data_IF_944009235701
#
_entry.id   IF_944009235701
#
_cell.length_a   1.000
_cell.length_b   1.000
_cell.length_c   1.000
_cell.angle_alpha   90.00
_cell.angle_beta   90.00
_cell.angle_gamma   90.00
#
_symmetry.space_group_name_H-M   'P 1'
#
loop_
_entity.id
_entity.type
_entity.pdbx_description
1 polymer ?
#
# COMPACT_ATOMS: atom_id res chain seq x y z
N UNK A 1 54.67 12.77 -41.19
CA UNK A 1 54.72 11.45 -40.73
C UNK A 1 53.44 12.14 -39.38
N UNK A 2 52.75 10.80 -39.13
CA UNK A 2 51.67 10.63 -38.22
C UNK A 2 50.90 12.07 -37.71
N UNK A 3 49.40 11.02 -37.64
CA UNK A 3 48.20 12.05 -37.66
C UNK A 3 48.58 11.26 -35.55
N UNK A 4 47.63 12.38 -34.45
CA UNK A 4 47.80 12.17 -33.94
C UNK A 4 45.83 11.74 -33.57
N UNK A 5 45.58 10.51 -33.05
CA UNK A 5 43.62 10.61 -32.87
C UNK A 5 42.96 10.99 -32.04
N UNK A 6 42.02 11.71 -32.20
CA UNK A 6 40.87 12.15 -31.12
C UNK A 6 40.21 11.01 -31.05
N UNK A 7 40.64 10.45 -29.65
CA UNK A 7 39.90 9.16 -29.15
C UNK A 7 38.25 9.73 -28.51
N UNK A 8 36.78 10.36 -28.88
CA UNK A 8 36.21 11.07 -27.79
C UNK A 8 35.30 9.61 -27.66
N UNK A 9 35.59 9.64 -26.12
CA UNK A 9 34.93 8.33 -25.60
C UNK A 9 33.12 9.17 -25.67
N UNK A 10 32.39 8.46 -26.24
CA UNK A 10 31.04 8.68 -26.20
C UNK A 10 30.43 7.23 -24.92
N UNK A 11 30.34 8.04 -23.86
CA UNK A 11 29.37 7.18 -22.76
C UNK A 11 27.91 7.21 -23.13
N UNK A 12 27.58 6.48 -23.40
CA UNK A 12 25.99 6.28 -24.14
C UNK A 12 25.65 5.73 -22.66
N UNK A 13 24.54 6.08 -21.97
CA UNK A 13 23.66 6.51 -21.12
C UNK A 13 23.18 5.57 -21.56
N UNK A 14 22.68 4.14 -21.06
CA UNK A 14 21.96 3.19 -21.11
C UNK A 14 20.83 3.87 -19.78
N UNK A 15 20.17 4.65 -20.20
CA UNK A 15 19.10 4.59 -18.96
C UNK A 15 17.81 3.78 -19.46
N UNK A 16 17.80 3.07 -18.89
CA UNK A 16 17.24 1.76 -18.58
C UNK A 16 15.63 2.29 -17.78
N UNK A 17 15.05 2.52 -19.02
CA UNK A 17 13.59 2.90 -18.37
C UNK A 17 13.07 1.99 -18.42
N UNK A 18 13.09 2.11 -16.82
CA UNK A 18 12.22 0.94 -15.55
C UNK A 18 10.96 1.45 -16.19
N UNK A 19 10.22 0.78 -17.01
CA UNK A 19 8.93 0.82 -17.48
C UNK A 19 8.37 -0.16 -16.15
N UNK A 20 6.07 0.35 -16.36
CA UNK A 20 5.84 -0.34 -14.94
C UNK A 20 6.15 -2.05 -15.26
N UNK A 21 6.80 -2.95 -14.30
CA UNK A 21 6.89 -3.79 -14.63
C UNK A 21 5.21 -4.59 -15.06
N UNK A 22 5.12 -4.53 -15.84
CA UNK A 22 3.65 -5.31 -16.26
C UNK A 22 3.44 -6.61 -15.53
N UNK A 23 2.54 -7.07 -14.83
CA UNK A 23 1.67 -8.12 -13.98
C UNK A 23 2.16 -9.41 -14.47
N UNK A 24 3.11 -10.31 -14.45
CA UNK A 24 3.38 -11.55 -14.99
C UNK A 24 2.74 -12.85 -14.38
N UNK A 25 1.62 -12.63 -14.27
CA UNK A 25 1.37 -13.79 -13.81
C UNK A 25 -0.47 -14.46 -13.78
N UNK A 26 -1.10 -15.04 -13.59
CA UNK A 26 -2.82 -14.94 -13.66
C UNK A 26 -2.92 -14.33 -12.37
N UNK A 27 -3.90 -13.40 -11.94
CA UNK A 27 -4.30 -13.07 -10.41
C UNK A 27 -4.69 -13.82 -9.83
N UNK A 28 -3.70 -13.85 -8.32
CA UNK A 28 -4.13 -14.72 -7.51
C UNK A 28 -5.55 -13.94 -6.68
N UNK A 29 -6.48 -15.01 -6.19
CA UNK A 29 -7.38 -14.66 -5.39
C UNK A 29 -7.80 -15.34 -4.19
N UNK A 30 -8.14 -14.23 -3.48
CA UNK A 30 -8.25 -14.85 -1.81
C UNK A 30 -9.40 -15.51 -2.01
N UNK A 31 -9.46 -16.63 -1.05
CA UNK A 31 -10.63 -17.49 -1.30
C UNK A 31 -10.62 -18.30 -0.30
N UNK A 32 -12.34 -19.01 0.66
CA UNK A 32 -12.39 -19.63 1.68
C UNK A 32 -11.29 -21.28 1.42
N UNK A 33 -10.91 -21.71 2.08
CA UNK A 33 -9.89 -22.96 1.98
C UNK A 33 -10.66 -23.73 1.67
N UNK A 34 -12.15 -24.10 1.86
CA UNK A 34 -12.38 -24.89 1.07
C UNK A 34 -13.18 -24.94 -0.29
N UNK A 35 -13.01 -23.83 -0.37
CA UNK A 35 -13.21 -23.55 -2.19
C UNK A 35 -12.05 -23.56 -2.82
N UNK A 36 -10.96 -23.30 -2.32
CA UNK A 36 -9.40 -23.77 -2.93
C UNK A 36 -9.62 -25.03 -2.62
N UNK A 37 -9.84 -26.18 -1.93
CA UNK A 37 -9.49 -27.75 -1.87
C UNK A 37 -10.05 -28.28 -3.04
N UNK A 38 -11.55 -27.52 -3.25
CA UNK A 38 -12.73 -27.95 -4.63
C UNK A 38 -11.82 -28.16 -5.73
N UNK A 39 -10.77 -27.50 -6.30
CA UNK A 39 -10.01 -27.11 -7.18
C UNK A 39 -9.34 -28.21 -7.17
N UNK A 40 -8.73 -28.68 -6.59
CA UNK A 40 -7.64 -30.39 -6.67
C UNK A 40 -6.34 -29.94 -6.66
N UNK A 41 -6.00 -28.18 -6.24
CA UNK A 41 -4.67 -28.27 -6.63
C UNK A 41 -4.11 -28.04 -5.47
N UNK A 42 -2.93 -28.63 -5.35
CA UNK A 42 -1.55 -28.98 -4.22
C UNK A 42 -2.00 -27.80 -3.44
N UNK A 43 -1.81 -27.38 -1.96
CA UNK A 43 -2.13 -26.67 -1.11
C UNK A 43 -0.40 -26.49 -0.52
N UNK A 44 0.46 -25.50 -0.08
CA UNK A 44 1.58 -24.94 0.17
C UNK A 44 1.71 -23.75 1.03
N UNK A 45 2.33 -23.97 2.27
CA UNK A 45 2.69 -22.72 3.21
C UNK A 45 2.95 -21.42 2.90
N UNK A 46 2.69 -20.37 2.63
CA UNK A 46 3.34 -19.18 1.92
C UNK A 46 3.87 -18.62 3.70
N UNK A 47 4.73 -17.61 3.50
CA UNK A 47 4.67 -16.65 4.70
C UNK A 47 6.14 -15.53 3.81
N UNK A 48 5.60 -14.31 4.57
CA UNK A 48 6.69 -13.48 4.49
C UNK A 48 7.17 -12.54 5.44
N UNK A 49 8.16 -12.50 6.39
CA UNK A 49 8.63 -12.01 7.69
C UNK A 49 8.42 -10.13 7.17
N UNK A 50 8.03 -9.49 8.51
CA UNK A 50 8.33 -8.16 8.09
C UNK A 50 8.42 -7.48 9.59
N UNK A 51 9.01 -5.95 9.40
CA UNK A 51 9.21 -5.39 10.67
C UNK A 51 9.05 -4.37 11.25
N UNK A 52 10.18 -3.64 12.33
CA UNK A 52 8.48 -2.02 12.30
C UNK A 52 8.59 -0.99 10.78
N UNK A 53 7.75 -0.26 11.15
CA UNK A 53 7.37 0.76 10.55
C UNK A 53 7.12 -0.03 8.75
N UNK A 54 5.95 -0.77 9.14
CA UNK A 54 5.32 -1.35 7.63
C UNK A 54 4.07 -0.68 7.38
N UNK A 55 3.60 -0.68 6.27
CA UNK A 55 2.29 -0.10 6.07
C UNK A 55 1.85 -1.41 5.43
N UNK A 56 0.76 -1.94 6.08
CA UNK A 56 -0.16 -2.88 5.82
C UNK A 56 -0.88 -2.87 4.26
N UNK A 57 -1.11 -1.62 3.84
CA UNK A 57 -1.36 -1.51 2.29
C UNK A 57 -0.78 -2.38 1.72
N UNK A 58 0.45 -1.89 1.40
CA UNK A 58 1.95 -2.68 1.20
C UNK A 58 2.28 -4.30 0.86
N UNK A 59 2.32 -4.09 2.46
CA UNK A 59 2.39 -5.86 2.93
C UNK A 59 1.53 -6.78 1.99
N UNK A 60 0.24 -6.07 2.06
CA UNK A 60 -0.66 -7.20 1.77
C UNK A 60 -0.27 -7.31 0.07
N UNK A 61 0.07 -6.00 -0.07
CA UNK A 61 0.14 -5.88 -2.03
C UNK A 61 1.22 -6.95 -2.20
N UNK A 62 2.24 -6.69 -1.90
CA UNK A 62 3.84 -7.24 -2.05
C UNK A 62 3.40 -9.00 -1.63
N UNK A 63 2.80 -9.66 -0.75
CA UNK A 63 2.41 -10.12 -0.54
C UNK A 63 1.58 -11.50 -1.30
N UNK A 64 0.66 -10.52 -1.89
CA UNK A 64 0.21 -11.05 -3.03
C UNK A 64 0.93 -11.36 -4.36
N UNK A 65 1.71 -10.32 -4.80
CA UNK A 65 2.73 -10.22 -5.89
C UNK A 65 3.26 -11.33 -5.67
N UNK A 66 3.99 -11.69 -4.49
CA UNK A 66 4.66 -12.61 -4.26
C UNK A 66 4.03 -13.91 -4.37
N UNK A 67 2.66 -14.37 -3.83
CA UNK A 67 2.08 -15.53 -4.13
C UNK A 67 1.84 -15.70 -5.76
N UNK A 68 1.67 -14.59 -6.78
CA UNK A 68 1.69 -14.49 -8.32
C UNK A 68 2.98 -15.02 -8.77
N UNK A 69 4.26 -14.38 -8.25
CA UNK A 69 5.74 -15.40 -8.77
C UNK A 69 5.54 -16.17 -8.29
N UNK A 70 4.95 -17.12 -7.06
CA UNK A 70 5.42 -18.61 -7.18
C UNK A 70 4.30 -19.56 -7.65
N UNK A 71 3.46 -18.67 -8.57
CA UNK A 71 2.22 -19.57 -9.49
C UNK A 71 1.26 -19.91 -8.79
N UNK A 72 0.66 -19.48 -7.79
CA UNK A 72 -0.35 -19.61 -6.87
C UNK A 72 -1.58 -19.21 -7.65
N UNK A 73 -2.91 -19.65 -7.88
CA UNK A 73 -3.70 -19.51 -8.38
C UNK A 73 -5.07 -18.77 -7.37
N UNK A 74 -4.82 -19.64 -5.88
CA UNK A 74 -5.43 -19.04 -4.98
C UNK A 74 -4.81 -19.26 -3.81
N UNK A 75 -5.43 -18.01 -2.76
CA UNK A 75 -4.68 -17.73 -1.18
C UNK A 75 -5.71 -18.10 -0.43
N UNK A 76 -5.89 -19.23 0.62
CA UNK A 76 -6.90 -19.05 1.60
C UNK A 76 -6.04 -18.37 3.09
N UNK A 77 -6.91 -18.28 3.90
CA UNK A 77 -6.30 -17.86 5.52
C UNK A 77 -5.30 -17.00 5.12
N UNK A 78 -5.47 -16.13 4.63
CA UNK A 78 -4.88 -14.70 4.97
C UNK A 78 -4.98 -14.16 5.98
N UNK A 79 -3.28 -14.35 6.65
CA UNK A 79 -3.73 -13.45 7.88
C UNK A 79 -2.05 -12.94 8.69
N UNK A 80 -2.70 -11.64 9.05
CA UNK A 80 -1.34 -10.85 9.39
C UNK A 80 -0.85 -10.96 11.49
N UNK A 81 0.17 -11.56 11.41
CA UNK A 81 0.67 -12.00 12.49
C UNK A 81 1.60 -11.33 13.34
N UNK A 82 1.58 -10.72 14.56
CA UNK A 82 2.07 -9.98 15.31
C UNK A 82 2.82 -10.89 16.40
N UNK A 83 4.12 -10.87 17.05
CA UNK A 83 4.80 -11.68 18.00
C UNK A 83 4.28 -10.16 19.25
N UNK A 84 3.97 -10.46 20.07
CA UNK A 84 3.55 -9.55 21.37
C UNK A 84 3.88 -10.67 22.83
N UNK A 85 4.03 -9.67 23.90
CA UNK A 85 4.58 -9.74 24.95
C UNK A 85 3.50 -9.45 26.20
N UNK A 86 3.05 -9.97 26.91
CA UNK A 86 1.85 -9.99 27.95
C UNK A 86 2.25 -10.24 29.05
N UNK A 87 2.81 -9.72 30.20
CA UNK A 87 3.47 -10.55 31.44
C UNK A 87 4.35 -11.28 31.41
N UNK A 88 4.87 -11.20 30.58
CA UNK A 88 6.33 -11.76 30.04
C UNK A 88 6.01 -13.46 29.51
N UNK A 89 4.67 -13.46 29.28
CA UNK A 89 4.08 -14.31 28.39
C UNK A 89 4.21 -14.27 26.65
N UNK A 90 4.89 -14.79 25.77
CA UNK A 90 4.97 -14.40 24.46
C UNK A 90 3.71 -14.98 23.71
N UNK A 91 3.28 -13.79 23.08
CA UNK A 91 1.61 -14.18 22.33
C UNK A 91 1.96 -14.04 20.72
N UNK A 92 0.55 -14.50 20.05
CA UNK A 92 0.67 -14.60 18.79
C UNK A 92 -0.54 -14.17 18.73
N UNK A 93 -0.73 -13.09 17.54
CA UNK A 93 -1.78 -11.95 17.95
C UNK A 93 -2.16 -12.28 16.54
N UNK A 94 -3.08 -12.33 15.96
CA UNK A 94 -3.31 -12.31 14.05
C UNK A 94 -4.48 -11.72 13.83
N UNK A 95 -4.57 -10.93 12.95
CA UNK A 95 -5.79 -10.30 12.16
C UNK A 95 -6.09 -11.23 10.79
N UNK A 96 -7.04 -11.64 10.20
CA UNK A 96 -7.62 -12.10 9.14
C UNK A 96 -8.10 -11.42 8.12
N UNK A 97 -7.46 -11.57 6.56
CA UNK A 97 -8.16 -11.20 5.67
C UNK A 97 -8.74 -12.04 4.87
N UNK A 98 -10.03 -11.98 4.71
CA UNK A 98 -11.31 -13.08 4.59
C UNK A 98 -11.84 -11.92 3.55
N UNK A 99 -12.77 -12.65 2.34
CA UNK A 99 -13.29 -12.25 1.54
C UNK A 99 -14.67 -11.58 2.00
N UNK A 100 -14.84 -10.20 1.61
CA UNK A 100 -16.03 -9.67 2.09
C UNK A 100 -17.43 -10.31 2.07
N UNK A 101 -17.99 -10.47 3.64
CA UNK A 101 -19.32 -11.18 3.73
C UNK A 101 -18.95 -11.93 4.60
N UNK A 102 -17.94 -12.72 4.81
CA UNK A 102 -17.30 -13.78 5.55
C UNK A 102 -17.02 -13.49 6.56
N UNK A 103 -15.95 -12.12 6.94
CA UNK A 103 -15.88 -12.17 8.55
C UNK A 103 -16.83 -12.78 9.56
N UNK A 104 -18.36 -12.02 9.40
CA UNK A 104 -19.18 -12.47 10.28
C UNK A 104 -19.44 -14.14 10.88
N UNK A 105 -19.05 -14.38 9.67
CA UNK A 105 -19.79 -15.78 10.04
C UNK A 105 -18.13 -16.82 11.14
N UNK A 106 -17.04 -16.48 10.54
CA UNK A 106 -15.77 -16.73 11.00
C UNK A 106 -15.76 -16.23 12.69
N UNK A 107 -16.27 -14.86 12.94
CA UNK A 107 -16.44 -14.10 14.06
C UNK A 107 -16.99 -14.95 14.83
N UNK A 108 -18.55 -15.36 14.23
CA UNK A 108 -19.04 -16.31 14.98
C UNK A 108 -19.02 -17.52 15.64
N UNK A 109 -18.24 -18.07 14.46
CA UNK A 109 -17.33 -19.53 14.73
C UNK A 109 -16.50 -19.47 16.34
N UNK A 110 -15.97 -18.28 16.08
CA UNK A 110 -14.53 -18.35 16.85
C UNK A 110 -15.36 -18.35 18.41
N UNK A 111 -16.51 -17.41 18.74
CA UNK A 111 -17.14 -17.02 19.78
C UNK A 111 -17.68 -18.34 20.30
N UNK A 112 -18.16 -19.14 19.49
CA UNK A 112 -18.68 -20.51 20.12
C UNK A 112 -17.45 -21.72 20.64
N UNK A 113 -16.43 -21.14 20.05
CA UNK A 113 -15.17 -21.80 20.59
C UNK A 113 -14.43 -22.08 21.66
N UNK A 114 -14.55 -20.20 21.73
CA UNK A 114 -14.23 -19.83 23.03
C UNK A 114 -14.08 -20.23 24.51
N UNK A 115 -15.14 -20.96 24.24
CA UNK A 115 -16.40 -20.94 25.60
C UNK A 115 -14.87 -21.61 26.94
N UNK A 116 -14.19 -21.95 26.47
CA UNK A 116 -12.99 -22.50 27.54
C UNK A 116 -11.58 -21.88 27.41
N UNK A 117 -11.45 -21.09 26.95
CA UNK A 117 -9.98 -20.12 26.95
C UNK A 117 -10.21 -18.98 27.21
N UNK A 118 -9.43 -18.50 28.41
CA UNK A 118 -9.08 -16.67 28.75
C UNK A 118 -8.43 -16.28 28.04
N UNK A 119 -8.69 -15.91 26.65
CA UNK A 119 -7.99 -14.99 25.55
C UNK A 119 -7.62 -13.80 26.42
N UNK A 120 -6.61 -13.27 26.18
CA UNK A 120 -6.03 -11.57 26.80
C UNK A 120 -6.83 -10.71 26.36
N UNK A 121 -7.16 -9.38 27.33
CA UNK A 121 -7.92 -8.49 26.45
C UNK A 121 -6.91 -7.23 25.63
N UNK A 122 -7.96 -7.55 24.55
CA UNK A 122 -7.17 -6.36 22.92
C UNK A 122 -7.13 -5.17 23.78
N UNK A 123 -6.14 -4.36 23.46
CA UNK A 123 -6.28 -2.65 23.87
C UNK A 123 -6.34 -2.13 22.87
N UNK A 124 -7.10 -1.14 22.20
CA UNK A 124 -7.11 -0.70 21.21
C UNK A 124 -6.46 0.89 21.52
N UNK A 125 -5.71 1.20 20.20
CA UNK A 125 -4.72 2.57 20.51
C UNK A 125 -5.22 3.68 19.46
N UNK A 126 -5.37 5.02 19.47
CA UNK A 126 -5.99 5.87 18.82
C UNK A 126 -4.52 6.91 18.68
N UNK A 127 -3.95 7.08 17.17
CA UNK A 127 -2.94 7.81 17.08
C UNK A 127 -2.91 8.43 15.95
N UNK A 128 -2.91 9.90 15.96
CA UNK A 128 -2.56 10.72 15.32
C UNK A 128 -2.06 10.52 14.46
N UNK A 129 -2.05 10.84 12.80
CA UNK A 129 -1.34 10.07 11.56
C UNK A 129 -1.47 11.49 10.67
N UNK A 130 -0.73 12.30 10.32
CA UNK A 130 -0.53 12.88 9.36
C UNK A 130 0.35 12.50 7.98
N UNK A 131 -0.87 12.53 7.28
CA UNK A 131 -0.32 12.07 5.76
C UNK A 131 -0.31 13.61 4.60
N UNK A 132 0.29 13.97 3.34
CA UNK A 132 0.15 14.69 2.61
C UNK A 132 -1.12 13.81 1.18
N UNK A 133 -2.61 14.64 1.55
CA UNK A 133 -3.23 14.55 0.54
C UNK A 133 -3.16 15.24 -0.59
N UNK A 134 -3.20 15.48 -1.96
CA UNK A 134 -3.10 16.41 -2.20
C UNK A 134 -4.75 16.97 -3.09
N UNK A 135 -4.82 17.94 -2.47
CA UNK A 135 -6.25 18.95 -2.42
C UNK A 135 -5.93 19.83 -3.11
N UNK A 136 -7.30 19.92 -4.04
CA UNK A 136 -7.64 21.18 -4.45
C UNK A 136 -8.60 22.12 -4.28
N UNK A 137 -7.95 23.27 -3.77
CA UNK A 137 -8.92 24.71 -2.94
C UNK A 137 -9.38 25.47 -4.08
N UNK A 138 -10.75 25.69 -4.10
CA UNK A 138 -11.36 26.72 -5.08
C UNK A 138 -10.98 28.38 -4.08
N UNK A 139 -9.78 29.12 -4.28
CA UNK A 139 -9.76 30.63 -3.50
C UNK A 139 -10.63 31.54 -4.53
N UNK A 140 -11.98 31.75 -4.00
CA UNK A 140 -12.65 32.83 -4.38
C UNK A 140 -12.30 34.33 -3.95
N UNK A 141 -11.12 34.40 -4.75
CA UNK A 141 -10.19 35.88 -4.65
C UNK A 141 -10.97 36.75 -5.00
N UNK A 142 -11.71 37.62 -4.40
CA UNK A 142 -12.24 39.07 -5.04
C UNK A 142 -11.02 39.83 -5.13
N UNK A 143 -10.51 39.99 -6.30
CA UNK A 143 -9.39 40.87 -7.49
C UNK A 143 -10.47 42.29 -7.87
N UNK A 144 -10.32 42.85 -7.14
CA UNK A 144 -10.47 44.13 -7.41
C UNK A 144 -8.82 44.44 -8.50
N UNK A 145 -9.47 44.53 -9.71
CA UNK A 145 -8.46 44.86 -10.68
C UNK A 145 -8.13 46.27 -10.65
N UNK A 146 -7.42 46.61 -9.70
CA UNK A 146 -6.92 47.86 -10.04
C UNK A 146 -5.53 48.03 -11.16
N UNK A 147 -6.75 48.21 -12.39
CA UNK A 147 -5.45 48.20 -13.93
C UNK A 147 -4.93 49.71 -13.44
N UNK A 148 -3.72 49.49 -13.47
CA UNK A 148 -2.43 50.43 -13.61
C UNK A 148 -1.95 49.97 -15.13
N UNK A 149 -2.53 50.78 -16.33
CA UNK A 149 -2.22 51.09 -17.48
C UNK A 149 -0.26 51.61 -17.25
N UNK A 150 0.28 50.53 -17.51
CA UNK A 150 1.19 51.11 -18.19
C UNK A 150 1.73 51.05 -19.76
N UNK A 151 1.34 52.81 -19.89
CA UNK A 151 1.06 53.45 -21.12
C UNK A 151 2.56 53.03 -21.57
N UNK A 152 3.27 52.07 -22.75
CA UNK A 152 4.25 52.26 -23.45
C UNK A 152 4.10 52.34 -25.18
N UNK A 153 3.88 53.61 -25.38
CA UNK A 153 3.19 53.85 -26.67
C UNK A 153 3.95 53.30 -28.04
N UNK A 154 3.10 52.52 -28.79
CA UNK A 154 3.47 52.96 -30.17
C UNK A 154 2.47 53.42 -30.67
N UNK A 155 2.81 54.82 -31.61
CA UNK A 155 2.34 55.57 -32.52
C UNK A 155 2.33 54.83 -33.55
N UNK A 156 0.65 54.85 -33.75
CA UNK A 156 0.28 55.04 -35.31
C UNK A 156 -1.42 55.18 -35.08
N UNK A 157 -2.57 55.59 -35.21
CA UNK A 157 -3.43 56.10 -36.24
C UNK A 157 -4.65 55.37 -35.62
N UNK A 158 -5.70 56.57 -35.62
CA UNK A 158 -6.86 56.59 -35.83
C UNK A 158 -7.85 55.98 -34.92
N UNK A 159 -8.91 56.77 -34.31
CA UNK A 159 -10.16 57.20 -33.92
C UNK A 159 -10.64 56.17 -32.66
N UNK A 160 -11.70 56.85 -31.94
CA UNK A 160 -11.89 55.91 -30.41
C UNK A 160 -13.12 55.94 -30.74
N UNK A 161 -13.35 54.80 -30.34
CA UNK A 161 -14.83 54.25 -29.57
C UNK A 161 -15.07 54.11 -28.58
N UNK A 162 -16.04 54.98 -27.98
CA UNK A 162 -16.65 55.10 -26.82
C UNK A 162 -17.28 54.21 -25.82
N UNK A 163 -16.97 53.00 -26.13
CA UNK A 163 -17.92 51.65 -25.70
C UNK A 163 -17.88 52.21 -24.48
N UNK A 164 -18.85 52.14 -23.45
CA UNK A 164 -18.99 51.61 -21.61
C UNK A 164 -18.19 51.13 -21.15
N UNK A 165 -17.32 50.49 -20.59
CA UNK A 165 -16.78 49.59 -20.05
C UNK A 165 -17.67 49.37 -18.44
N UNK A 166 -18.76 48.52 -19.33
CA UNK A 166 -18.91 47.66 -18.06
C UNK A 166 -18.00 46.78 -17.60
N UNK A 167 -16.95 47.05 -16.23
CA UNK A 167 -16.81 46.16 -16.07
C UNK A 167 -17.04 45.23 -15.01
N UNK A 168 -17.81 43.85 -15.73
CA UNK A 168 -18.28 42.69 -15.09
C UNK A 168 -17.04 42.00 -14.41
N UNK A 169 -16.60 42.32 -13.53
CA UNK A 169 -15.59 41.76 -12.60
C UNK A 169 -15.92 40.15 -12.75
N UNK A 170 -15.37 39.00 -13.95
CA UNK A 170 -15.49 38.01 -13.97
C UNK A 170 -14.94 37.22 -12.63
N UNK A 171 -14.98 36.91 -11.31
CA UNK A 171 -14.69 36.52 -10.69
C UNK A 171 -14.02 35.22 -11.06
N UNK A 172 -13.23 35.26 -11.50
CA UNK A 172 -11.99 34.50 -11.88
C UNK A 172 -11.37 33.46 -10.54
N UNK A 173 -12.54 32.34 -10.18
CA UNK A 173 -11.93 31.57 -9.28
C UNK A 173 -10.86 30.43 -9.63
N UNK A 174 -9.95 30.76 -8.77
CA UNK A 174 -8.39 30.52 -9.66
C UNK A 174 -8.79 29.13 -8.30
N UNK A 175 -8.50 28.19 -8.99
CA UNK A 175 -7.90 26.55 -8.49
C UNK A 175 -6.82 26.38 -7.74
N UNK A 176 -6.14 26.40 -7.10
CA UNK A 176 -4.96 25.91 -6.61
C UNK A 176 -4.63 24.59 -5.73
N UNK A 177 -3.73 23.76 -6.37
CA UNK A 177 -4.32 22.52 -6.05
C UNK A 177 -2.36 22.09 -5.36
N UNK A 178 -2.63 21.78 -4.03
CA UNK A 178 -1.45 20.84 -3.61
C UNK A 178 -1.26 19.80 -2.84
N UNK A 179 0.29 19.45 -2.68
CA UNK A 179 -0.02 18.68 -1.35
C UNK A 179 0.01 19.07 0.47
N UNK A 180 -1.41 19.00 1.02
CA UNK A 180 -1.90 19.69 2.42
C UNK A 180 -1.46 18.29 2.89
N UNK A 181 -0.87 18.43 4.48
CA UNK A 181 -1.02 17.58 5.46
C UNK A 181 -2.25 17.56 6.51
N UNK A 182 -2.74 16.34 6.06
CA UNK A 182 -4.06 16.00 6.38
C UNK A 182 -3.66 15.03 7.78
N UNK A 183 -4.14 15.10 8.82
CA UNK A 183 -4.27 14.48 10.25
C UNK A 183 -5.34 13.53 10.19
N UNK A 184 -5.56 12.58 10.57
CA UNK A 184 -6.45 11.44 10.54
C UNK A 184 -6.17 10.85 11.70
N UNK A 185 -7.25 10.42 12.71
CA UNK A 185 -7.01 9.52 13.67
C UNK A 185 -7.19 7.81 13.06
N UNK A 186 -6.38 7.04 13.60
CA UNK A 186 -6.18 5.84 13.64
C UNK A 186 -6.37 5.18 14.64
N UNK A 187 -7.63 4.18 14.68
CA UNK A 187 -7.85 3.14 15.39
C UNK A 187 -7.10 1.99 15.35
N UNK A 188 -5.76 1.68 15.92
CA UNK A 188 -5.50 0.53 15.65
C UNK A 188 -5.09 -0.69 17.01
N UNK A 189 -4.43 -1.38 17.42
CA UNK A 189 -3.87 -2.49 18.00
C UNK A 189 -3.24 -2.18 18.90
N UNK A 190 -2.85 -1.94 20.30
CA UNK A 190 -1.67 -1.83 20.94
C UNK A 190 -0.28 -2.85 20.36
N UNK A 191 -0.35 -3.63 20.40
CA UNK A 191 0.78 -4.77 19.65
C UNK A 191 0.93 -4.19 18.06
N UNK A 192 0.22 -3.51 17.49
CA UNK A 192 0.23 -3.24 16.60
C UNK A 192 1.07 -1.86 16.63
N UNK A 193 0.95 -0.89 17.50
CA UNK A 193 1.72 0.26 17.71
C UNK A 193 2.94 -0.14 18.10
N UNK A 194 2.88 -0.89 18.99
CA UNK A 194 4.57 -1.58 19.29
C UNK A 194 5.64 -1.53 18.36
N UNK A 195 4.98 -1.95 17.17
CA UNK A 195 6.11 -1.95 15.98
C UNK A 195 5.76 -0.90 14.69
N UNK A 196 4.61 0.15 15.29
CA UNK A 196 4.44 1.17 14.15
C UNK A 196 4.02 0.72 13.16
N UNK A 197 3.16 -0.22 13.13
CA UNK A 197 2.20 -0.87 11.96
C UNK A 197 1.45 0.00 11.79
N UNK A 198 0.75 0.29 10.26
CA UNK A 198 -0.32 1.10 9.94
C UNK A 198 -1.18 -0.29 9.19
N UNK A 199 -1.98 -0.32 9.60
CA UNK A 199 -3.25 -1.19 9.34
C UNK A 199 -3.60 -0.68 7.71
N UNK A 200 -3.93 -2.54 7.49
CA UNK A 200 -4.41 -2.20 5.76
C UNK A 200 -4.99 -1.31 5.36
N UNK A 201 -5.01 -0.46 4.47
CA UNK A 201 -5.92 0.56 4.02
C UNK A 201 -6.65 -0.52 3.09
N UNK A 202 -7.89 -0.99 2.81
CA UNK A 202 -8.90 -1.84 2.45
C UNK A 202 -9.26 -1.11 0.50
N UNK A 203 -9.69 0.04 1.42
CA UNK A 203 -9.76 1.02 0.01
C UNK A 203 -8.53 1.25 -1.41
N UNK A 204 -7.12 0.86 -0.69
CA UNK A 204 -5.99 1.33 -1.28
C UNK A 204 -5.76 -0.36 -2.36
N UNK A 205 -5.96 -1.29 -1.62
CA UNK A 205 -5.83 -2.50 -1.96
C UNK A 205 -6.88 -2.59 -2.75
N UNK A 206 -7.88 -2.40 -2.94
CA UNK A 206 -9.25 -2.11 -3.67
C UNK A 206 -8.81 -1.83 -5.35
N UNK A 207 -8.21 -0.56 -4.80
CA UNK A 207 -7.83 0.48 -6.21
C UNK A 207 -7.02 -0.32 -6.71
N UNK A 208 -5.85 -0.99 -5.96
CA UNK A 208 -4.40 -1.29 -6.67
C UNK A 208 -5.19 -3.01 -7.33
N UNK A 209 -6.14 -3.51 -6.71
CA UNK A 209 -6.51 -4.84 -6.75
C UNK A 209 -7.69 -5.11 -7.00
N UNK A 210 -8.57 -4.59 -7.92
CA UNK A 210 -10.33 -4.44 -7.70
C UNK A 210 -11.23 -6.54 -7.45
N UNK A 211 -9.95 -6.98 -7.82
CA UNK A 211 -10.61 -8.73 -7.77
C UNK A 211 -10.36 -8.84 -6.28
N UNK A 212 -9.27 -8.24 -5.54
CA UNK A 212 -9.58 -8.31 -3.61
C UNK A 212 -10.46 -7.80 -3.09
N UNK A 213 -11.83 -8.19 -3.00
CA UNK A 213 -12.68 -8.09 -2.45
C UNK A 213 -12.84 -8.46 -1.04
N UNK A 214 -12.30 -7.65 -0.26
CA UNK A 214 -11.63 -8.39 1.00
C UNK A 214 -11.63 -7.26 2.55
N UNK A 215 -12.01 -8.01 3.61
CA UNK A 215 -12.59 -7.66 4.73
C UNK A 215 -11.23 -7.97 6.04
N UNK A 216 -11.02 -7.04 6.89
CA UNK A 216 -10.01 -7.64 8.14
C UNK A 216 -11.16 -7.94 9.19
N UNK A 217 -10.67 -9.16 9.51
CA UNK A 217 -11.52 -10.04 11.15
C UNK A 217 -11.19 -8.60 12.38
N UNK A 218 -11.53 -9.07 13.00
CA UNK A 218 -11.09 -8.66 14.69
C UNK A 218 -10.12 -9.23 14.57
N UNK A 219 -8.77 -9.39 15.62
CA UNK A 219 -7.88 -9.56 15.81
C UNK A 219 -7.99 -10.90 17.40
N UNK A 220 -7.22 -11.59 16.88
CA UNK A 220 -6.74 -12.75 18.17
C UNK A 220 -5.62 -12.96 18.84
N UNK A 221 -5.65 -12.65 20.03
CA UNK A 221 -4.33 -13.23 20.60
C UNK A 221 -4.33 -14.23 21.17
N UNK A 222 -3.11 -15.43 21.05
CA UNK A 222 -3.18 -16.47 22.13
C UNK A 222 -1.73 -16.88 22.53
N UNK A 223 -1.41 -17.62 23.53
CA UNK A 223 -0.33 -18.45 23.77
C UNK A 223 0.50 -18.35 22.25
N UNK A 224 1.78 -18.00 22.36
CA UNK A 224 2.57 -18.62 21.45
C UNK A 224 2.84 -20.00 21.16
N UNK A 225 2.76 -20.80 20.30
CA UNK A 225 3.09 -21.86 20.12
C UNK A 225 4.38 -22.02 20.00
N UNK A 226 5.10 -23.38 20.76
CA UNK A 226 6.80 -23.14 20.95
C UNK A 226 7.35 -23.59 19.54
N UNK A 227 6.93 -24.09 18.66
CA UNK A 227 7.37 -24.45 17.11
C UNK A 227 7.33 -23.17 16.55
N UNK A 228 6.31 -22.45 16.81
CA UNK A 228 6.44 -21.11 15.80
C UNK A 228 7.15 -20.23 15.20
N UNK A 229 7.31 -19.40 14.27
CA UNK A 229 8.13 -18.43 14.37
C UNK A 229 7.90 -17.10 15.15
N UNK A 230 9.60 -16.59 15.72
CA UNK A 230 9.28 -15.65 16.51
C UNK A 230 9.16 -14.29 15.91
N UNK A 231 8.68 -14.36 14.81
CA UNK A 231 8.77 -12.85 13.93
C UNK A 231 7.48 -12.80 13.61
N UNK A 232 7.21 -11.52 13.58
CA UNK A 232 5.64 -10.98 12.82
C UNK A 232 6.39 -11.37 11.19
N UNK A 233 4.30 -11.59 10.80
CA UNK A 233 4.99 -12.24 9.48
C UNK A 233 3.21 -11.86 8.92
N UNK A 234 3.60 -12.11 7.34
CA UNK A 234 2.04 -12.56 7.05
C UNK A 234 1.89 -13.71 6.30
N UNK A 235 1.18 -14.59 6.43
CA UNK A 235 1.20 -15.78 6.02
C UNK A 235 -0.10 -16.21 5.26
N UNK A 236 -0.22 -17.50 5.04
CA UNK A 236 -1.15 -17.98 3.94
C UNK A 236 -1.22 -19.59 3.63
N UNK A 237 -2.11 -20.16 3.36
CA UNK A 237 -1.99 -21.15 2.36
C UNK A 237 -2.42 -20.97 0.88
N UNK A 238 -1.59 -21.24 -0.18
CA UNK A 238 -1.44 -20.48 -1.54
C UNK A 238 -1.90 -22.42 -2.04
N UNK A 239 -2.54 -22.26 -3.21
CA UNK A 239 -2.91 -23.21 -3.62
C UNK A 239 -2.58 -23.43 -5.63
N UNK A 240 -1.25 -24.27 -6.31
CA UNK A 240 -1.12 -24.28 -7.67
C UNK A 240 -0.08 -23.66 -7.64
N UNK A 241 0.43 -23.97 -8.36
CA UNK A 241 2.12 -23.53 -9.02
C UNK A 241 3.05 -23.90 -8.73
N UNK A 242 3.95 -23.98 -8.61
CA UNK A 242 5.61 -25.04 -8.30
C UNK A 242 5.95 -25.03 -7.25
N UNK A 243 5.16 -24.15 -6.28
CA UNK A 243 5.24 -24.49 -4.64
C UNK A 243 6.63 -23.55 -4.41
N UNK A 244 6.72 -23.20 -2.64
CA UNK A 244 7.44 -22.68 -2.34
C UNK A 244 8.83 -22.75 -2.73
N UNK A 245 9.61 -23.61 -3.88
CA UNK A 245 10.48 -23.78 -4.11
C UNK A 245 10.43 -22.73 -5.86
N UNK A 246 9.71 -22.57 -6.04
CA UNK A 246 9.45 -21.79 -7.61
C UNK A 246 9.85 -19.75 -7.28
N UNK A 247 9.47 -19.41 -6.03
CA UNK A 247 9.65 -18.19 -5.19
C UNK A 247 11.34 -17.92 -5.01
N UNK A 248 11.64 -19.58 -5.18
CA UNK A 248 13.41 -18.86 -4.43
C UNK A 248 14.40 -18.83 -5.78
N UNK A 249 13.75 -19.33 -6.82
CA UNK A 249 14.28 -18.90 -8.10
C UNK A 249 14.48 -17.18 -8.92
N UNK A 250 13.60 -16.50 -8.05
CA UNK A 250 13.54 -15.09 -8.43
C UNK A 250 14.11 -14.18 -7.83
N UNK A 251 14.89 -15.10 -6.82
CA UNK A 251 15.84 -13.20 -5.79
C UNK A 251 15.67 -12.74 -6.31
N UNK A 252 15.75 -11.18 -6.40
CA UNK A 252 16.50 -10.23 -6.78
C UNK A 252 18.00 -10.19 -7.07
N UNK A 253 19.01 -10.07 -7.76
CA UNK A 253 19.84 -10.15 -7.95
C UNK A 253 20.83 -9.32 -6.92
N UNK A 254 21.56 -9.50 -5.81
CA UNK A 254 21.82 -8.64 -4.58
C UNK A 254 23.47 -7.89 -5.23
N UNK A 255 22.83 -7.18 -6.00
CA UNK A 255 24.10 -6.20 -6.81
C UNK A 255 25.16 -5.98 -5.32
N UNK A 256 26.66 -6.33 -5.49
CA UNK A 256 27.65 -6.10 -4.48
C UNK A 256 28.05 -4.26 -4.56
N UNK A 257 27.23 -3.64 -3.68
CA UNK A 257 27.96 -2.95 -3.07
C UNK A 257 29.43 -2.77 -3.35
N UNK A 258 30.13 -1.87 -4.23
CA UNK A 258 31.57 -1.82 -4.41
C UNK A 258 31.53 -1.01 -3.25
N UNK A 259 32.48 -0.93 -2.30
CA UNK A 259 33.03 -0.30 -1.21
C UNK A 259 34.35 0.34 -2.38
N UNK A 260 34.18 1.33 -2.61
CA UNK A 260 35.42 2.23 -3.35
C UNK A 260 36.27 2.58 -1.88
N UNK A 261 37.07 2.63 -2.12
CA UNK A 261 38.72 2.55 -0.74
C UNK A 261 39.16 4.14 -1.28
#
# INVERSE_FOLDING_TARGET
MRRSSLALLLLLSAACAHGPKGRSGPNVLITPAELALQTGLEPWAISMPFGKDQDGTELVLQFMERAEASGAHFVSDVQVVFMAEENGQPLECRTRLVPEGTARDIQRGMRTAESGSRSPALTLVQRPVSRPEYTCMSQQGARVATGTYVDTGVERGLVPSRGQGGGRGLLNAVTLCGYQPVTRMLTRYAFEDTVNYVPPQLPRVREARPELRIEETDAECLPREPHAPAVNRIEAIAYGGSGPKAALGSSPEVIPVQHDL
#
